data_IF_558824741678
#
_entry.id   IF_558824741678
#
_cell.length_a   1.000
_cell.length_b   1.000
_cell.length_c   1.000
_cell.angle_alpha   90.00
_cell.angle_beta   90.00
_cell.angle_gamma   90.00
#
_symmetry.space_group_name_H-M   'P 1'
#
loop_
_entity.id
_entity.type
_entity.pdbx_description
1 polymer ?
#
# COMPACT_ATOMS: atom_id res chain seq x y z
N UNK A 1 -8.38 9.51 12.04
CA UNK A 1 -9.37 8.87 12.22
C UNK A 1 -9.35 7.43 12.42
N UNK A 2 -10.42 6.81 12.88
CA UNK A 2 -10.56 5.45 12.83
C UNK A 2 -11.71 5.23 11.49
N UNK A 3 -11.81 3.87 10.98
CA UNK A 3 -12.40 3.49 9.99
C UNK A 3 -12.47 1.82 9.80
N UNK A 4 -13.51 1.31 9.58
CA UNK A 4 -13.71 -0.40 9.20
C UNK A 4 -12.16 -0.36 8.35
N UNK A 5 -11.64 0.25 7.25
CA UNK A 5 -11.21 -0.27 5.93
C UNK A 5 -11.16 1.39 5.02
N UNK A 6 -9.87 1.61 4.73
CA UNK A 6 -9.36 2.51 4.17
C UNK A 6 -9.97 2.13 2.14
N UNK A 7 -9.95 1.01 2.16
CA UNK A 7 -10.43 0.51 0.92
C UNK A 7 -11.98 0.48 0.71
N UNK A 8 -12.33 0.41 1.83
CA UNK A 8 -14.59 -0.01 1.53
C UNK A 8 -14.45 1.63 2.05
N UNK A 9 -14.04 1.84 2.45
CA UNK A 9 -14.33 3.78 2.56
C UNK A 9 -14.23 4.25 1.00
N UNK A 10 -13.13 4.19 0.38
CA UNK A 10 -13.02 4.47 -1.11
C UNK A 10 -14.12 3.92 -1.77
N UNK A 11 -14.18 2.68 -1.81
CA UNK A 11 -15.36 1.94 -2.78
C UNK A 11 -16.33 2.52 -2.16
N UNK A 12 -17.15 3.10 -1.28
CA UNK A 12 -18.30 3.55 -0.95
C UNK A 12 -18.63 4.85 -1.19
N UNK A 13 -17.17 5.67 -1.29
CA UNK A 13 -17.49 6.73 -1.83
C UNK A 13 -17.64 6.93 -3.20
N UNK A 14 -16.94 6.04 -3.96
CA UNK A 14 -17.32 5.79 -5.35
C UNK A 14 -18.61 5.61 -6.07
N UNK A 15 -19.45 4.88 -4.95
CA UNK A 15 -20.54 4.88 -5.81
C UNK A 15 -21.35 5.95 -5.90
N UNK A 16 -21.53 7.41 -5.68
CA UNK A 16 -21.97 8.81 -5.49
C UNK A 16 -20.99 10.06 -6.24
N UNK A 17 -19.26 8.95 -6.40
CA UNK A 17 -18.65 10.52 -6.76
C UNK A 17 -18.07 9.61 -8.11
N UNK A 18 -17.48 10.47 -8.87
CA UNK A 18 -16.86 9.89 -10.18
C UNK A 18 -15.56 10.82 -10.35
N UNK A 19 -14.34 10.96 -9.34
CA UNK A 19 -13.22 11.92 -9.70
C UNK A 19 -12.49 11.84 -10.93
N UNK A 20 -11.85 12.92 -11.23
CA UNK A 20 -11.54 12.64 -12.46
C UNK A 20 -9.87 13.04 -12.04
N UNK A 21 -9.39 13.29 -10.88
CA UNK A 21 -8.06 13.59 -10.22
C UNK A 21 -7.68 12.14 -9.21
N UNK A 22 -7.05 11.91 -8.37
CA UNK A 22 -6.18 11.74 -7.53
C UNK A 22 -7.00 11.73 -5.93
N UNK A 23 -7.35 10.77 -5.16
CA UNK A 23 -8.16 11.11 -4.07
C UNK A 23 -7.53 10.11 -2.88
N UNK A 24 -7.06 10.86 -2.32
CA UNK A 24 -5.87 10.43 -1.15
C UNK A 24 -6.96 9.90 0.37
N UNK A 25 -7.29 8.62 0.75
CA UNK A 25 -8.15 8.61 2.26
C UNK A 25 -6.98 7.43 2.49
N UNK A 26 -7.16 7.78 4.15
CA UNK A 26 -5.65 7.80 5.38
C UNK A 26 -6.80 7.81 6.41
N UNK A 27 -6.32 6.64 7.18
CA UNK A 27 -6.62 6.64 8.78
C UNK A 27 -5.86 6.23 9.95
N UNK A 28 -5.62 6.64 10.48
CA UNK A 28 -4.81 6.62 11.98
C UNK A 28 -4.78 5.02 12.19
N UNK A 29 -6.21 4.06 11.91
CA UNK A 29 -6.30 2.45 12.39
C UNK A 29 -7.71 2.08 11.99
N UNK A 30 -7.25 0.82 11.01
CA UNK A 30 -8.39 -0.12 10.61
C UNK A 30 -9.12 -0.67 11.71
N UNK A 31 -9.99 -1.00 11.62
CA UNK A 31 -10.94 -2.07 12.68
C UNK A 31 -11.10 -3.45 12.00
N UNK A 32 -11.57 -3.22 10.60
CA UNK A 32 -11.66 -3.90 9.98
C UNK A 32 -10.81 -4.14 8.37
N UNK A 33 -9.77 -3.89 9.15
CA UNK A 33 -8.75 -3.75 7.17
C UNK A 33 -8.71 -5.14 6.59
N UNK A 34 -8.78 -4.94 5.79
CA UNK A 34 -9.02 -5.70 4.27
C UNK A 34 -8.05 -6.32 3.09
N UNK A 35 -7.29 -7.52 3.25
CA UNK A 35 -6.31 -7.86 2.44
C UNK A 35 -6.78 -8.57 1.41
N UNK A 36 -5.90 -9.31 0.37
CA UNK A 36 -6.84 -10.09 -0.21
C UNK A 36 -6.79 -11.40 0.14
N UNK A 37 -7.90 -12.30 -0.67
CA UNK A 37 -8.63 -13.53 -0.26
C UNK A 37 -9.20 -13.48 1.01
N UNK A 38 -10.39 -12.30 1.74
CA UNK A 38 -10.55 -12.59 2.85
C UNK A 38 -9.73 -12.33 3.67
N UNK A 39 -8.48 -12.11 3.88
CA UNK A 39 -7.80 -12.25 4.70
C UNK A 39 -7.73 -10.62 5.23
N UNK A 40 -7.25 -10.58 6.62
CA UNK A 40 -7.56 -9.42 7.66
C UNK A 40 -6.15 -8.58 7.71
N UNK A 41 -6.09 -7.08 7.13
CA UNK A 41 -4.62 -6.74 7.37
C UNK A 41 -5.01 -5.74 9.05
N UNK A 42 -4.23 -5.51 9.54
CA UNK A 42 -3.99 -5.68 11.14
C UNK A 42 -3.46 -4.48 11.48
N UNK A 43 -3.45 -3.34 11.55
CA UNK A 43 -2.27 -1.89 11.87
C UNK A 43 -2.74 -1.45 13.53
N UNK A 44 -1.40 -1.07 13.79
CA UNK A 44 -1.71 -0.06 15.51
C UNK A 44 -1.80 1.29 15.28
N UNK A 45 -2.71 1.97 15.86
CA UNK A 45 -2.99 3.15 15.58
C UNK A 45 -1.67 4.05 16.05
N UNK A 46 -1.63 5.31 14.76
CA UNK A 46 -1.36 6.10 14.26
C UNK A 46 0.73 5.35 14.19
N UNK A 47 0.61 4.19 14.23
CA UNK A 47 1.93 3.75 14.18
C UNK A 47 2.54 2.77 12.72
N UNK A 48 1.09 2.92 11.53
CA UNK A 48 1.35 1.93 10.46
C UNK A 48 0.88 3.07 9.29
N UNK A 49 1.51 2.61 8.29
CA UNK A 49 0.51 3.44 6.85
C UNK A 49 -0.69 2.68 6.67
N UNK A 50 -1.55 2.94 6.70
CA UNK A 50 -2.75 2.43 6.10
C UNK A 50 -3.76 3.99 4.87
N UNK A 51 -3.51 3.35 3.76
CA UNK A 51 -4.09 4.19 3.06
C UNK A 51 -4.34 3.64 1.40
N UNK A 52 -5.51 4.11 0.96
CA UNK A 52 -6.18 3.96 -0.31
C UNK A 52 -5.97 5.49 -1.21
N UNK A 53 -5.58 4.48 -2.45
CA UNK A 53 -5.35 5.92 -3.18
C UNK A 53 -6.11 5.28 -4.52
N UNK A 54 -7.03 6.50 -4.46
CA UNK A 54 -8.61 6.65 -5.79
C UNK A 54 -7.60 7.16 -7.47
N UNK A 55 -7.37 6.41 -8.08
CA UNK A 55 -7.50 7.11 -9.36
C UNK A 55 -8.38 6.41 -10.65
N UNK A 56 -8.61 7.63 -11.29
CA UNK A 56 -8.80 7.30 -12.74
C UNK A 56 -8.58 6.57 -13.75
N UNK A 57 -9.21 5.39 -14.30
CA UNK A 57 -8.12 4.78 -14.91
C UNK A 57 -7.55 5.32 -16.22
N UNK A 58 -6.31 4.71 -16.77
CA UNK A 58 -5.57 5.38 -18.05
C UNK A 58 -6.06 4.51 -18.89
N UNK A 59 -6.28 5.34 -20.27
CA UNK A 59 -6.35 4.59 -21.43
C UNK A 59 -5.16 3.30 -21.31
N UNK A 60 -3.99 3.65 -21.24
CA UNK A 60 -3.01 2.52 -21.53
C UNK A 60 -2.79 1.48 -20.13
N UNK A 61 -3.33 1.31 -19.43
CA UNK A 61 -3.34 0.33 -18.33
C UNK A 61 -4.00 -0.85 -18.63
N UNK A 62 -3.72 -2.08 -18.81
CA UNK A 62 -4.18 -2.91 -18.14
C UNK A 62 -3.94 -3.24 -16.48
N UNK A 63 -5.39 -4.31 -15.92
CA UNK A 63 -5.08 -4.49 -14.62
C UNK A 63 -3.66 -5.30 -14.15
N UNK A 64 -3.68 -6.17 -15.19
CA UNK A 64 -1.61 -6.68 -14.96
C UNK A 64 -0.61 -5.85 -14.78
N UNK A 65 -0.77 -5.04 -16.06
CA UNK A 65 0.41 -3.95 -15.88
C UNK A 65 0.30 -3.06 -14.74
N UNK A 66 -0.54 -2.37 -14.23
CA UNK A 66 -1.22 -1.38 -12.82
C UNK A 66 -0.77 -2.45 -11.84
N UNK A 67 -0.91 -3.74 -11.76
CA UNK A 67 -0.20 -4.26 -9.95
C UNK A 67 1.01 -4.45 -10.58
N UNK A 68 1.60 -4.73 -11.39
CA UNK A 68 3.17 -4.87 -11.29
C UNK A 68 3.52 -3.26 -10.89
N UNK A 69 3.05 -2.12 -11.97
CA UNK A 69 3.90 -1.17 -11.50
C UNK A 69 3.60 -0.64 -10.14
N UNK A 70 2.02 -0.84 -9.51
CA UNK A 70 2.31 -0.49 -7.84
C UNK A 70 3.42 -1.14 -6.99
N UNK A 71 3.03 -2.42 -7.22
CA UNK A 71 4.30 -3.37 -6.74
C UNK A 71 5.58 -2.88 -6.72
N UNK A 72 6.12 -2.29 -7.67
CA UNK A 72 7.57 -1.79 -7.98
C UNK A 72 7.84 -0.48 -7.71
N UNK A 73 6.80 0.50 -7.53
CA UNK A 73 6.32 2.10 -7.13
C UNK A 73 6.40 1.65 -5.28
N UNK A 74 5.77 1.50 -5.04
CA UNK A 74 5.68 0.62 -3.19
C UNK A 74 7.08 0.10 -3.09
N UNK A 75 7.50 -0.97 -3.55
CA UNK A 75 9.01 -1.45 -3.40
C UNK A 75 10.13 -0.41 -3.16
N UNK A 76 10.09 0.67 -4.33
CA UNK A 76 10.99 1.48 -4.63
C UNK A 76 10.91 2.58 -3.81
N UNK A 77 9.94 2.95 -3.15
CA UNK A 77 9.49 3.79 -2.43
C UNK A 77 9.96 3.50 -1.31
N UNK A 78 9.57 2.62 -0.63
CA UNK A 78 10.49 1.72 0.67
C UNK A 78 12.14 1.71 0.81
N UNK A 79 12.36 1.27 -0.57
CA UNK A 79 13.66 1.04 -0.61
C UNK A 79 14.34 2.42 -0.67
N UNK A 80 13.80 3.57 -1.28
CA UNK A 80 14.42 5.21 -0.63
C UNK A 80 14.18 5.36 0.95
N UNK A 81 13.21 5.02 1.58
CA UNK A 81 13.00 5.44 2.71
C UNK A 81 13.87 4.77 3.77
N UNK A 82 15.20 3.73 3.18
CA UNK A 82 15.69 3.18 4.31
C UNK A 82 16.83 4.38 4.63
N UNK A 83 17.55 4.34 5.75
CA UNK A 83 19.13 4.62 6.01
C UNK A 83 19.96 4.28 5.52
N UNK A 84 20.86 4.52 4.89
CA UNK A 84 21.76 4.17 4.49
C UNK A 84 22.11 3.25 2.99
N UNK A 85 23.11 2.94 2.62
CA UNK A 85 23.73 2.31 1.16
C UNK A 85 23.14 0.85 1.67
N UNK A 86 21.64 0.82 1.47
CA UNK A 86 20.84 -0.71 1.37
C UNK A 86 20.78 -0.84 0.04
N UNK A 87 20.95 -2.58 -0.40
CA UNK A 87 20.93 -2.89 -1.70
C UNK A 87 19.67 -3.45 -2.33
N UNK A 88 19.38 -3.25 -3.32
CA UNK A 88 17.60 -3.38 -3.96
C UNK A 88 17.36 -4.82 -3.63
N UNK A 89 18.15 -5.82 -3.12
CA UNK A 89 17.70 -7.07 -2.58
C UNK A 89 17.56 -6.92 -1.22
N UNK A 90 17.52 -5.71 -0.80
CA UNK A 90 16.95 -5.67 1.01
C UNK A 90 15.17 -5.61 1.00
N UNK A 91 14.54 -5.13 -0.34
CA UNK A 91 13.16 -4.91 0.05
C UNK A 91 13.05 -5.93 -1.21
N UNK A 92 11.54 -6.79 -1.54
CA UNK A 92 11.52 -7.57 -2.09
C UNK A 92 9.84 -7.51 -2.61
N UNK A 93 9.15 -7.80 -4.16
CA UNK A 93 8.06 -8.19 -3.92
C UNK A 93 7.48 -9.73 -4.18
N UNK A 94 6.71 -10.45 -3.09
CA UNK A 94 6.34 -11.69 -2.99
C UNK A 94 4.90 -11.50 -4.13
N UNK A 95 5.07 -11.67 -5.02
CA UNK A 95 4.04 -11.47 -5.89
C UNK A 95 2.71 -12.04 -5.67
N UNK A 96 1.36 -11.50 -5.80
CA UNK A 96 1.35 -10.06 -6.69
C UNK A 96 1.38 -9.18 -5.29
N UNK A 97 1.27 -8.86 -3.96
CA UNK A 97 0.57 -8.25 -3.27
C UNK A 97 1.43 -8.20 -2.00
N UNK A 98 2.50 -9.29 -1.37
CA UNK A 98 3.26 -8.70 -0.10
C UNK A 98 4.57 -8.06 -0.46
N UNK A 99 4.71 -7.22 0.23
CA UNK A 99 6.28 -6.33 0.08
C UNK A 99 7.16 -7.24 1.33
N UNK A 100 8.14 -7.89 1.30
CA UNK A 100 9.19 -8.14 1.76
C UNK A 100 10.44 -7.57 2.03
N UNK A 101 10.94 -7.67 2.93
CA UNK A 101 12.12 -7.23 3.88
C UNK A 101 12.99 -8.57 4.57
N UNK A 102 14.22 -8.02 3.88
CA UNK A 102 15.25 -9.01 4.18
C UNK A 102 16.19 -8.29 5.88
N UNK A 103 15.74 -9.12 7.17
CA UNK A 103 16.16 -9.27 7.98
C UNK A 103 16.82 -10.38 8.64
N UNK A 104 18.28 -10.08 9.16
CA UNK A 104 18.43 -11.23 9.89
C UNK A 104 18.96 -12.38 9.21
N UNK A 105 18.37 -13.58 8.93
CA UNK A 105 18.26 -14.88 8.27
C UNK A 105 17.26 -15.08 7.10
N UNK A 106 16.70 -13.74 7.13
CA UNK A 106 15.24 -14.15 5.75
C UNK A 106 14.23 -13.19 5.60
N UNK A 107 13.35 -13.33 5.14
CA UNK A 107 12.40 -12.48 4.87
C UNK A 107 11.36 -12.21 5.63
N UNK A 108 11.33 -10.96 5.55
CA UNK A 108 9.36 -10.53 6.64
C UNK A 108 8.56 -9.62 5.88
N UNK A 109 7.46 -9.88 6.07
CA UNK A 109 6.46 -9.37 5.51
C UNK A 109 6.60 -8.08 6.42
N UNK A 110 6.81 -6.79 5.32
CA UNK A 110 6.62 -5.59 6.11
C UNK A 110 5.42 -4.65 5.39
N UNK A 111 4.58 -5.14 4.37
CA UNK A 111 3.45 -4.58 3.84
C UNK A 111 2.71 -5.16 3.21
N UNK A 112 1.45 -5.05 2.54
CA UNK A 112 0.62 -5.28 1.88
C UNK A 112 -0.03 -4.22 0.86
N UNK A 113 0.09 -5.08 -0.56
CA UNK A 113 -1.34 -4.16 -1.09
C UNK A 113 -2.44 -4.75 -1.67
N UNK A 114 -3.38 -4.26 -1.93
CA UNK A 114 -5.01 -4.67 -2.14
C UNK A 114 -4.90 -3.55 -3.80
N UNK A 115 -5.27 -3.85 -4.67
CA UNK A 115 -5.88 -3.18 -6.07
C UNK A 115 -7.18 -3.82 -5.98
N UNK A 116 -7.91 -2.87 -5.80
CA UNK A 116 -9.48 -3.21 -6.23
C UNK A 116 -9.55 -2.22 -7.88
N UNK A 117 -10.47 -2.78 -8.62
CA UNK A 117 -11.05 -2.52 -9.85
C UNK A 117 -12.99 -1.91 -10.04
N UNK A 118 -12.58 -0.71 -10.07
CA UNK A 118 -14.41 -0.16 -9.95
C UNK A 118 -14.62 0.05 -11.69
N UNK A 119 -15.68 -0.80 -11.75
CA UNK A 119 -16.52 -0.71 -13.67
C UNK A 119 -17.63 -0.37 -13.04
N UNK A 120 -18.19 0.56 -14.06
CA UNK A 120 -19.13 1.18 -14.54
C UNK A 120 -19.67 0.92 -16.27
N UNK A 121 -20.87 -0.06 -15.62
CA UNK A 121 -21.21 -1.01 -16.94
C UNK A 121 -20.19 -1.58 -17.27
N UNK A 122 -19.25 -1.52 -18.83
CA UNK A 122 -18.54 -2.16 -19.41
C UNK A 122 -17.20 -1.42 -19.88
N UNK A 123 -17.74 -0.56 -19.31
CA UNK A 123 -15.66 0.50 -18.66
C UNK A 123 -15.48 0.45 -17.33
N UNK A 124 -14.09 -0.14 -17.58
CA UNK A 124 -12.96 0.15 -16.11
C UNK A 124 -12.79 1.54 -16.11
N UNK A 125 -13.30 2.35 -14.78
CA UNK A 125 -13.58 3.31 -14.46
C UNK A 125 -12.62 4.31 -13.66
N UNK A 126 -12.37 3.32 -12.60
CA UNK A 126 -11.35 3.71 -11.45
C UNK A 126 -10.86 2.67 -10.62
N UNK A 127 -9.70 2.62 -10.19
CA UNK A 127 -8.79 1.97 -9.39
C UNK A 127 -8.67 2.13 -7.99
N UNK A 128 -9.12 1.57 -7.06
CA UNK A 128 -8.53 1.79 -5.73
C UNK A 128 -7.53 0.91 -4.97
N UNK A 129 -6.55 1.54 -4.61
CA UNK A 129 -5.04 1.15 -4.57
C UNK A 129 -4.72 1.08 -2.92
N UNK A 130 -5.35 0.01 -2.14
CA UNK A 130 -5.11 0.24 -1.16
C UNK A 130 -3.46 -0.68 -0.77
N UNK A 131 -2.77 0.45 0.29
CA UNK A 131 -1.67 0.10 0.68
C UNK A 131 -1.53 0.27 2.17
N UNK A 132 -1.01 -1.28 2.98
CA UNK A 132 -0.50 -1.36 4.38
C UNK A 132 0.77 -1.29 4.65
N UNK A 133 1.45 -1.05 5.38
CA UNK A 133 3.10 -0.81 6.15
C UNK A 133 3.10 -0.75 7.44
N UNK A 134 3.72 -2.12 7.88
CA UNK A 134 4.34 -1.89 9.27
C UNK A 134 5.45 -1.29 9.25
N UNK A 135 4.99 0.02 9.93
CA UNK A 135 6.33 1.11 10.48
C UNK A 135 6.68 1.14 11.50
N UNK A 136 5.92 0.85 12.62
CA UNK A 136 5.98 1.51 14.31
C UNK A 136 5.20 0.25 14.80
N UNK A 137 4.74 -0.78 14.33
CA UNK A 137 3.87 -2.01 14.90
C UNK A 137 4.76 -2.61 15.81
N UNK A 138 4.56 -2.80 17.16
CA UNK A 138 5.20 -3.32 17.95
C UNK A 138 4.32 -4.77 18.44
N UNK A 139 3.19 -5.30 17.83
CA UNK A 139 2.57 -5.91 17.53
C UNK A 139 1.90 -6.84 16.50
N UNK A 140 2.99 -7.97 16.43
CA UNK A 140 2.44 -7.97 14.78
C UNK A 140 1.73 -9.47 15.13
N UNK A 141 0.56 -9.75 15.29
CA UNK A 141 -0.44 -10.97 15.09
C UNK A 141 -0.66 -11.32 14.21
N UNK A 142 0.29 -11.89 12.93
CA UNK A 142 -0.07 -12.27 11.76
C UNK A 142 0.54 -13.81 11.62
N UNK A 143 -0.20 -14.68 11.10
CA UNK A 143 0.10 -16.02 10.63
C UNK A 143 1.18 -16.27 10.08
N UNK A 144 2.30 -15.23 9.88
CA UNK A 144 3.72 -15.57 8.75
C UNK A 144 4.94 -14.39 9.71
N UNK A 145 5.90 -14.59 9.14
CA UNK A 145 6.87 -13.85 9.89
C UNK A 145 6.73 -12.34 8.89
N UNK A 146 6.45 -11.39 10.28
CA UNK A 146 6.12 -9.94 9.87
C UNK A 146 6.99 -9.33 10.61
N UNK A 147 7.31 -8.12 10.50
CA UNK A 147 8.45 -6.91 11.35
C UNK A 147 7.80 -5.77 10.37
N UNK A 148 8.19 -4.68 11.68
CA UNK A 148 8.10 -3.78 11.07
C UNK A 148 9.50 -2.43 10.71
N UNK A 149 9.05 -1.60 9.78
CA UNK A 149 10.21 -0.90 9.41
C UNK A 149 10.80 -0.49 10.71
N UNK A 150 10.75 -0.13 12.10
CA UNK A 150 11.68 0.12 12.83
C UNK A 150 12.40 -0.39 13.23
N UNK A 151 11.47 -1.87 13.68
CA UNK A 151 12.37 -2.82 13.65
C UNK A 151 13.50 -3.58 13.29
N UNK A 152 13.08 -4.16 11.56
CA UNK A 152 14.20 -4.33 10.40
C UNK A 152 15.26 -3.48 10.33
N UNK A 153 15.26 -1.87 10.77
CA UNK A 153 16.90 -0.88 10.17
C UNK A 153 16.63 -0.04 11.48
N UNK A 154 16.14 -0.19 12.87
CA UNK A 154 16.55 0.57 13.39
C UNK A 154 16.17 2.27 14.20
N UNK A 155 15.08 2.33 12.64
CA UNK A 155 15.13 4.05 12.29
C UNK A 155 14.06 3.88 12.54
N UNK A 156 13.69 5.42 13.12
CA UNK A 156 12.27 6.20 13.11
C UNK A 156 11.58 6.92 11.79
N UNK A 157 10.84 5.80 10.91
CA UNK A 157 9.94 6.02 9.79
C UNK A 157 8.89 6.60 10.33
N UNK A 158 8.52 7.88 9.96
CA UNK A 158 7.05 8.37 10.57
C UNK A 158 6.52 8.21 9.75
N UNK A 159 5.37 7.47 10.29
CA UNK A 159 4.08 6.67 9.32
C UNK A 159 3.23 7.85 8.27
N UNK A 160 3.06 9.18 8.75
CA UNK A 160 2.13 10.03 7.84
C UNK A 160 3.56 10.47 7.00
N UNK A 161 4.92 10.62 7.38
CA UNK A 161 5.84 11.17 5.72
C UNK A 161 5.60 9.89 4.65
N UNK A 162 5.52 8.43 5.44
CA UNK A 162 5.79 7.57 4.12
C UNK A 162 4.65 7.41 3.45
N UNK A 163 3.14 7.62 4.15
CA UNK A 163 2.01 7.90 3.21
C UNK A 163 1.80 8.87 2.27
N UNK A 164 2.78 10.11 1.96
CA UNK A 164 2.79 11.16 1.42
C UNK A 164 3.38 10.80 0.35
N UNK A 165 4.81 10.65 0.57
CA UNK A 165 6.15 9.96 -0.31
C UNK A 165 4.88 8.96 -1.00
N UNK A 166 4.34 7.52 -0.45
CA UNK A 166 3.58 6.77 -1.36
C UNK A 166 2.68 7.28 -2.30
N UNK A 167 1.88 8.19 -1.79
CA UNK A 167 0.50 8.48 -2.44
C UNK A 167 1.53 9.26 -3.91
N UNK A 168 2.09 10.62 -3.47
CA UNK A 168 3.01 11.52 -4.85
C UNK A 168 3.64 10.59 -5.85
N UNK A 169 4.45 9.17 -5.45
CA UNK A 169 5.50 8.36 -6.01
C UNK A 169 4.81 8.01 -6.66
N UNK A 170 3.15 7.00 -6.34
CA UNK A 170 2.53 6.24 -6.70
C UNK A 170 1.66 7.12 -8.04
N UNK A 171 1.06 8.17 -7.94
CA UNK A 171 0.79 9.43 -8.99
C UNK A 171 1.61 9.54 -10.11
N UNK A 172 2.94 9.46 -9.64
CA UNK A 172 3.85 10.32 -10.65
C UNK A 172 4.23 8.70 -11.60
N UNK A 173 4.49 8.03 -10.87
CA UNK A 173 4.95 6.38 -11.81
C UNK A 173 3.78 5.86 -12.54
N UNK A 174 2.34 6.00 -11.97
CA UNK A 174 1.53 5.87 -13.08
C UNK A 174 0.98 6.81 -14.01
N UNK A 175 0.88 7.50 -14.20
CA UNK A 175 0.71 8.75 -15.31
C UNK A 175 2.02 8.31 -16.04
N UNK A 176 3.04 7.61 -16.44
CA UNK A 176 4.04 7.40 -17.07
C UNK A 176 3.45 6.58 -17.99
N UNK A 177 3.56 6.89 -19.23
CA UNK A 177 3.84 5.21 -19.93
C UNK A 177 4.32 4.02 -19.55
N UNK A 178 3.60 2.71 -19.78
CA UNK A 178 4.75 1.68 -19.40
C UNK A 178 5.35 1.33 -20.34
#
# INVERSE_FOLDING_TARGET
PDVPSTNQWAMDWLKSEAPHRPILFTADHQTEGKGQRERQWHSERGRDVVMSLVLPVQPHWTPASLNKRVALTVRSTLLEALPGAMNERSVLVKWPNDVLIWHGAGHYKVGGILVENVWRGSAWSHVVIGIGVNVQSRRLTQPYRAISLSDAWQSSVSPHVLVEQLAIRLIQDLHQPF
#
